data_IF_133522235412
#
_entry.id   IF_133522235412
#
_cell.length_a   1.000
_cell.length_b   1.000
_cell.length_c   1.000
_cell.angle_alpha   90.00
_cell.angle_beta   90.00
_cell.angle_gamma   90.00
#
_symmetry.space_group_name_H-M   'P 1'
#
loop_
_entity.id
_entity.type
_entity.pdbx_description
1 polymer ?
#
# COMPACT_ATOMS: atom_id res chain seq x y z
N UNK A 1 -5.70 8.87 -13.94
CA UNK A 1 -6.06 7.69 -13.01
C UNK A 1 -6.52 7.15 -14.06
N UNK A 2 -6.55 5.58 -14.08
CA UNK A 2 -7.70 4.87 -14.65
C UNK A 2 -8.48 4.18 -13.71
N UNK A 3 -9.95 4.62 -13.59
CA UNK A 3 -10.46 3.40 -12.56
C UNK A 3 -10.31 2.26 -13.01
N UNK A 4 -9.87 1.21 -12.02
CA UNK A 4 -10.06 0.35 -12.42
C UNK A 4 -11.45 -0.49 -12.34
N UNK A 5 -11.29 -1.49 -13.56
CA UNK A 5 -13.07 -2.18 -13.65
C UNK A 5 -12.75 -3.07 -12.27
N UNK A 6 -12.42 -3.83 -11.70
CA UNK A 6 -11.98 -4.45 -10.37
C UNK A 6 -11.95 -3.70 -9.54
N UNK A 7 -12.32 -2.80 -8.60
CA UNK A 7 -12.10 -2.29 -7.16
C UNK A 7 -11.33 -3.62 -5.95
N UNK A 8 -10.92 -4.69 -6.58
CA UNK A 8 -10.44 -6.12 -5.44
C UNK A 8 -9.04 -5.55 -5.35
N UNK A 9 -8.51 -6.07 -3.81
CA UNK A 9 -7.27 -5.94 -3.94
C UNK A 9 -6.57 -7.53 -4.40
N UNK A 10 -5.73 -7.39 -5.51
CA UNK A 10 -5.17 -8.60 -5.91
C UNK A 10 -4.25 -9.93 -5.49
N UNK A 11 -4.07 -8.98 -3.95
CA UNK A 11 -3.49 -10.28 -2.69
C UNK A 11 -4.63 -11.19 -2.01
N UNK A 12 -5.33 -9.92 -1.37
CA UNK A 12 -6.27 -10.44 -0.41
C UNK A 12 -7.90 -10.51 -1.02
N UNK A 13 -8.11 -10.10 -1.82
CA UNK A 13 -9.92 -10.44 -2.59
C UNK A 13 -10.44 -9.73 -1.89
N UNK A 14 -10.45 -8.44 -0.94
CA UNK A 14 -11.02 -7.05 -0.23
C UNK A 14 -11.18 -5.93 -1.62
N UNK A 15 -12.22 -5.00 -0.79
CA UNK A 15 -12.10 -4.24 -1.42
C UNK A 15 -11.01 -3.28 -1.45
N UNK A 16 -10.41 -3.17 -2.61
CA UNK A 16 -9.03 -2.32 -2.72
C UNK A 16 -9.16 0.05 -2.37
N UNK A 17 -9.24 -0.13 -1.22
CA UNK A 17 -8.51 1.36 -1.30
C UNK A 17 -7.40 1.91 -1.00
N UNK A 18 -6.67 3.45 -0.90
CA UNK A 18 -5.61 3.53 -0.43
C UNK A 18 -5.45 3.17 1.15
N UNK A 19 -6.44 3.33 2.10
CA UNK A 19 -6.33 2.67 3.40
C UNK A 19 -5.97 1.19 3.39
N UNK A 20 -6.76 0.42 2.92
CA UNK A 20 -6.34 -0.95 2.57
C UNK A 20 -5.28 -1.46 2.43
N UNK A 21 -4.92 -0.86 1.73
CA UNK A 21 -3.09 -0.85 0.93
C UNK A 21 -2.04 -0.88 2.16
N UNK A 22 -2.60 0.76 2.80
CA UNK A 22 -1.75 1.28 3.42
C UNK A 22 -1.60 0.50 5.20
N UNK A 23 -3.28 0.03 5.42
CA UNK A 23 -3.60 0.50 6.65
C UNK A 23 -3.99 -1.09 7.24
N UNK A 24 -4.68 -1.72 6.54
CA UNK A 24 -5.20 -3.18 6.92
C UNK A 24 -4.97 -4.44 5.89
N UNK A 25 -4.63 -4.33 4.64
CA UNK A 25 -4.25 -5.75 4.20
C UNK A 25 -3.23 -6.91 4.80
N UNK A 26 -3.80 -8.15 5.01
CA UNK A 26 -3.09 -8.62 5.77
C UNK A 26 -2.28 -9.61 4.84
N UNK A 27 -2.27 -9.43 3.77
CA UNK A 27 -0.95 -9.70 3.41
C UNK A 27 0.25 -9.38 3.35
N UNK A 28 0.26 -7.52 3.59
CA UNK A 28 0.81 -6.28 4.02
C UNK A 28 1.69 -6.32 5.62
N UNK A 29 1.21 -6.98 6.75
CA UNK A 29 1.17 -6.91 7.81
C UNK A 29 2.59 -6.76 8.30
N UNK A 30 3.06 -7.93 7.81
CA UNK A 30 4.24 -7.95 8.49
C UNK A 30 5.60 -7.16 8.04
N UNK A 31 4.69 -6.90 6.65
CA UNK A 31 6.10 -5.28 6.02
C UNK A 31 5.61 -4.27 6.68
N UNK A 32 4.16 -3.97 7.18
CA UNK A 32 3.79 -2.92 8.01
C UNK A 32 4.70 -3.32 9.51
N UNK A 33 4.66 -4.35 10.31
CA UNK A 33 5.41 -4.62 11.50
C UNK A 33 6.60 -4.35 11.51
N UNK A 34 7.94 -5.07 10.40
CA UNK A 34 8.92 -4.45 10.37
C UNK A 34 9.29 -2.94 10.19
N UNK A 35 8.83 -2.13 9.06
CA UNK A 35 8.86 -1.01 8.90
C UNK A 35 8.13 0.24 9.71
N UNK A 36 7.52 -0.61 10.22
CA UNK A 36 6.82 0.99 11.49
C UNK A 36 6.23 0.48 13.01
N UNK A 37 6.61 -0.91 13.28
CA UNK A 37 6.36 -1.89 14.36
C UNK A 37 4.65 -1.94 14.99
N UNK A 38 4.09 -2.35 13.72
CA UNK A 38 2.73 -2.21 13.73
C UNK A 38 2.10 -2.79 12.71
N UNK A 39 1.37 -3.97 13.10
CA UNK A 39 0.88 -4.65 11.63
C UNK A 39 -0.26 -4.26 11.02
N UNK A 40 -1.32 -3.12 11.54
CA UNK A 40 -1.81 -2.49 11.27
C UNK A 40 -2.40 -0.78 11.48
N UNK A 41 -3.22 0.25 10.92
CA UNK A 41 -2.99 1.72 11.70
C UNK A 41 -4.60 1.83 11.23
N UNK A 42 -5.34 2.77 12.82
CA UNK A 42 -5.92 3.61 12.59
C UNK A 42 -5.58 4.83 11.54
N UNK A 43 -7.08 5.67 11.47
CA UNK A 43 -7.12 7.09 11.12
C UNK A 43 -6.05 8.15 11.37
N UNK A 44 -5.94 7.79 13.12
CA UNK A 44 -5.15 8.58 13.82
C UNK A 44 -3.71 8.29 13.61
N UNK A 45 -3.20 6.75 13.41
CA UNK A 45 -1.86 6.43 13.39
C UNK A 45 -1.34 6.88 11.69
N UNK A 46 -2.14 6.95 10.84
CA UNK A 46 -2.26 7.38 9.15
C UNK A 46 -1.96 9.02 9.62
N UNK A 47 -2.45 9.73 10.53
CA UNK A 47 -2.19 10.92 10.42
C UNK A 47 -0.85 11.11 10.82
N UNK A 48 -0.22 10.25 11.18
CA UNK A 48 1.20 10.83 12.29
C UNK A 48 2.32 10.18 10.99
N UNK A 49 2.12 9.14 10.24
CA UNK A 49 3.03 9.12 9.63
C UNK A 49 3.42 9.68 8.36
N UNK A 50 4.60 9.86 8.51
CA UNK A 50 5.74 10.70 7.71
C UNK A 50 5.45 9.82 6.03
N UNK A 51 5.29 10.59 5.35
CA UNK A 51 5.03 10.43 3.53
C UNK A 51 7.29 9.42 3.52
N UNK A 52 8.04 10.02 3.67
CA UNK A 52 8.81 8.44 3.81
C UNK A 52 8.63 7.37 4.20
N UNK A 53 7.61 6.85 5.00
CA UNK A 53 7.15 5.80 5.72
C UNK A 53 6.42 5.16 4.21
N UNK A 54 5.22 6.18 4.23
CA UNK A 54 4.39 5.45 3.27
C UNK A 54 5.34 4.86 1.48
N UNK A 55 6.22 5.82 1.51
CA UNK A 55 7.19 5.62 0.44
C UNK A 55 7.95 4.10 0.34
N UNK A 56 7.98 4.35 1.31
CA UNK A 56 9.22 3.41 1.93
C UNK A 56 8.12 1.69 1.85
N UNK A 57 7.36 1.17 2.73
CA UNK A 57 5.82 1.04 2.47
C UNK A 57 5.57 0.21 1.21
N UNK A 58 5.29 1.13 0.13
CA UNK A 58 5.33 1.31 -0.72
C UNK A 58 6.11 0.42 -1.64
N UNK A 59 7.27 0.74 -1.73
CA UNK A 59 8.54 -0.04 -2.04
C UNK A 59 8.55 -1.25 -2.09
N UNK A 60 8.82 -1.05 -0.45
CA UNK A 60 8.71 -2.77 -0.13
C UNK A 60 7.95 -4.04 -0.58
N UNK A 61 6.43 -3.02 -0.38
CA UNK A 61 5.60 -3.95 -0.82
C UNK A 61 5.47 -4.66 -2.31
N UNK A 62 6.72 -4.44 -3.35
CA UNK A 62 6.78 -4.71 -4.66
C UNK A 62 5.15 -4.34 -5.76
N UNK A 63 4.28 -3.74 -4.63
CA UNK A 63 3.08 -3.64 -5.65
C UNK A 63 2.70 -2.70 -6.71
N UNK A 64 3.96 -1.88 -6.86
CA UNK A 64 4.19 -0.62 -7.94
C UNK A 64 5.52 -1.40 -8.89
N UNK A 65 6.21 -2.08 -8.50
CA UNK A 65 7.23 -2.18 -9.27
C UNK A 65 6.97 -2.64 -10.81
N UNK A 66 5.81 -2.54 -11.35
CA UNK A 66 5.20 -2.43 -13.01
C UNK A 66 5.19 -1.45 -13.93
N UNK A 67 5.68 -0.35 -13.09
CA UNK A 67 5.03 1.30 -13.33
C UNK A 67 6.47 1.79 -14.20
N UNK A 68 7.05 1.26 -14.67
CA UNK A 68 7.73 2.15 -16.36
C UNK A 68 6.25 2.75 -16.78
N UNK A 69 6.44 4.20 -16.49
CA UNK A 69 5.31 5.34 -17.55
C UNK A 69 5.96 5.16 -18.79
N UNK A 70 5.12 4.46 -19.85
CA UNK A 70 5.45 4.71 -21.09
C UNK A 70 5.83 6.41 -21.38
N UNK A 71 7.13 6.41 -21.83
CA UNK A 71 7.53 8.00 -22.30
C UNK A 71 8.92 7.85 -21.97
N UNK A 72 9.90 6.94 -22.76
CA UNK A 72 11.24 7.62 -23.29
C UNK A 72 11.94 6.12 -23.88
N UNK A 73 11.76 6.04 -24.86
CA UNK A 73 12.69 6.12 -25.91
C UNK A 73 12.72 6.83 -26.79
#
# INVERSE_FOLDING_TARGET
MRIAEDPSCPECGEMETSFHFIAECPMYAMVRWELQGKDSFSVEDLANLFIGDILRFTKETGRFQGGMLPGHQ
#
